data_IF_424699494116
#
_entry.id   IF_424699494116
#
_cell.length_a   1.000
_cell.length_b   1.000
_cell.length_c   1.000
_cell.angle_alpha   90.00
_cell.angle_beta   90.00
_cell.angle_gamma   90.00
#
_symmetry.space_group_name_H-M   'P 1'
#
loop_
_entity.id
_entity.type
_entity.pdbx_description
1 polymer ?
#
# COMPACT_ATOMS: atom_id res chain seq x y z
N UNK A 1 -15.03 0.07 -2.56
CA UNK A 1 -14.54 0.49 -1.44
C UNK A 1 -14.69 -0.46 -0.53
N UNK A 2 -13.25 -1.04 0.47
CA UNK A 2 -13.52 -2.03 0.96
C UNK A 2 -13.92 -1.61 2.35
N UNK A 3 -15.34 -2.41 2.78
CA UNK A 3 -15.48 -2.16 3.58
C UNK A 3 -15.28 -2.61 5.51
N UNK A 4 -14.10 -3.51 5.42
CA UNK A 4 -13.51 -3.80 6.10
C UNK A 4 -12.03 -2.52 6.56
N UNK A 5 -12.58 -1.35 5.35
CA UNK A 5 -11.03 -0.80 5.95
C UNK A 5 -11.73 0.45 6.62
N UNK A 6 -13.34 0.51 6.43
CA UNK A 6 -14.15 2.00 7.15
C UNK A 6 -13.96 1.91 8.62
N UNK A 7 -13.15 1.03 9.34
CA UNK A 7 -12.91 1.23 11.15
C UNK A 7 -12.08 1.68 11.23
N UNK A 8 -10.88 2.05 10.15
CA UNK A 8 -9.30 2.10 10.64
C UNK A 8 -9.09 3.69 10.45
N UNK A 9 -9.50 4.31 11.67
CA UNK A 9 -9.58 6.12 11.62
C UNK A 9 -8.00 6.60 11.51
N UNK A 10 -7.01 5.84 11.70
CA UNK A 10 -5.79 6.86 11.43
C UNK A 10 -5.53 5.78 10.04
N UNK A 11 -5.69 7.06 8.79
CA UNK A 11 -5.85 6.87 7.52
C UNK A 11 -5.66 8.20 6.85
N UNK A 12 -4.97 8.25 5.77
CA UNK A 12 -4.97 9.33 4.29
C UNK A 12 -4.64 8.65 3.28
N UNK A 13 -4.86 9.68 2.12
CA UNK A 13 -4.47 9.31 1.01
C UNK A 13 -3.44 10.37 0.42
N UNK A 14 -3.14 10.07 -0.53
CA UNK A 14 -1.71 11.14 -1.58
C UNK A 14 -1.89 10.94 -3.00
N UNK A 15 -1.13 11.68 -3.68
CA UNK A 15 -1.67 11.43 -5.08
C UNK A 15 -0.02 11.31 -5.59
N UNK A 16 0.33 10.95 -6.48
CA UNK A 16 2.46 10.68 -6.83
C UNK A 16 2.23 10.74 -8.96
N UNK A 17 2.52 11.28 -9.19
CA UNK A 17 3.40 11.44 -10.52
C UNK A 17 4.84 11.45 -10.75
N UNK A 18 4.63 10.67 -12.00
CA UNK A 18 6.61 10.26 -12.38
C UNK A 18 7.59 11.42 -12.13
N UNK A 19 7.10 12.66 -12.20
CA UNK A 19 8.04 13.94 -11.79
C UNK A 19 7.96 14.38 -10.58
N UNK A 20 7.61 13.90 -9.52
CA UNK A 20 6.92 13.82 -7.93
C UNK A 20 8.10 12.98 -7.58
N UNK A 21 8.44 13.94 -6.43
CA UNK A 21 9.28 13.05 -5.11
C UNK A 21 8.52 12.11 -4.53
N UNK A 22 8.61 10.87 -4.36
CA UNK A 22 7.59 10.31 -3.39
C UNK A 22 7.60 10.32 -1.74
N UNK A 23 9.51 10.18 -2.01
CA UNK A 23 9.49 11.09 -0.49
C UNK A 23 8.94 12.32 0.63
N UNK A 24 8.22 13.24 -1.11
CA UNK A 24 7.51 14.50 -0.41
C UNK A 24 6.35 14.08 -0.25
N UNK A 25 5.70 13.69 -1.12
CA UNK A 25 4.23 13.34 -1.20
C UNK A 25 3.25 12.59 -0.39
N UNK A 26 4.67 11.41 -0.02
CA UNK A 26 4.18 10.30 1.01
C UNK A 26 3.59 10.96 2.56
N UNK A 27 2.45 11.06 2.73
CA UNK A 27 1.87 11.89 4.33
C UNK A 27 1.57 10.25 5.12
N UNK A 28 2.09 9.22 4.62
CA UNK A 28 1.65 7.88 5.57
C UNK A 28 2.61 8.21 6.96
N UNK A 29 1.94 7.64 7.99
CA UNK A 29 2.71 7.71 9.04
C UNK A 29 3.58 6.60 9.11
N UNK A 30 4.85 6.19 10.69
CA UNK A 30 5.30 5.09 10.78
C UNK A 30 4.70 3.94 11.41
N UNK A 31 3.50 3.88 11.29
CA UNK A 31 2.20 2.85 12.35
C UNK A 31 2.77 1.86 11.04
N UNK A 32 2.10 0.73 11.39
CA UNK A 32 1.89 -0.41 11.01
C UNK A 32 0.40 -0.78 10.39
N UNK A 33 0.20 -1.36 9.25
CA UNK A 33 -1.13 -1.47 8.63
C UNK A 33 -0.87 -1.81 6.87
N UNK A 34 -2.03 -1.43 6.19
CA UNK A 34 -1.59 -1.94 4.91
C UNK A 34 -1.88 -0.49 3.95
N UNK A 35 -1.57 -0.37 2.67
CA UNK A 35 -1.37 0.59 1.88
C UNK A 35 -2.32 0.33 0.63
N UNK A 36 -2.97 0.88 -0.49
CA UNK A 36 -3.44 0.69 -1.48
C UNK A 36 -3.24 1.71 -2.44
N UNK A 37 -2.48 1.21 -3.91
CA UNK A 37 -2.43 1.92 -4.81
C UNK A 37 -3.25 1.40 -6.16
N UNK A 38 -3.58 2.66 -6.49
CA UNK A 38 -4.37 2.96 -7.61
C UNK A 38 -3.94 4.07 -8.43
N UNK A 39 -4.28 2.85 -10.26
CA UNK A 39 -3.95 4.13 -11.23
C UNK A 39 -4.77 4.45 -11.42
N UNK A 40 -4.69 5.78 -11.53
CA UNK A 40 -5.95 6.86 -12.21
C UNK A 40 -5.28 7.48 -13.70
N UNK A 41 -6.50 7.46 -14.38
CA UNK A 41 -6.53 7.54 -15.59
C UNK A 41 -8.23 8.30 -15.98
N UNK A 42 -7.76 9.35 -16.18
CA UNK A 42 -8.95 10.83 -15.50
C UNK A 42 -9.82 10.29 -14.20
N UNK A 43 -10.72 10.63 -14.63
CA UNK A 43 -11.63 9.78 -13.07
C UNK A 43 -11.79 8.84 -12.86
N UNK A 44 -11.41 7.28 -13.38
CA UNK A 44 -11.53 6.33 -13.19
C UNK A 44 -10.52 6.14 -11.96
N UNK A 45 -10.24 4.87 -11.23
CA UNK A 45 -9.27 4.30 -10.48
C UNK A 45 -9.38 2.87 -10.25
N UNK A 46 -8.59 2.45 -10.75
CA UNK A 46 -7.93 1.17 -10.87
C UNK A 46 -7.06 0.57 -9.59
N UNK A 47 -7.42 -0.22 -9.20
CA UNK A 47 -6.45 -0.71 -8.19
C UNK A 47 -5.81 -2.01 -8.83
N UNK A 48 -4.14 -1.49 -8.39
CA UNK A 48 -3.04 -1.73 -9.37
C UNK A 48 -2.13 -2.84 -8.15
N UNK A 49 -2.03 -1.90 -6.77
CA UNK A 49 -1.58 -2.91 -5.65
C UNK A 49 -2.17 -2.87 -4.05
N UNK A 50 -1.37 -3.57 -3.11
CA UNK A 50 -1.99 -3.64 -1.87
C UNK A 50 -0.51 -4.50 -1.61
N UNK A 51 -0.24 -3.58 -0.24
CA UNK A 51 1.17 -4.35 0.40
C UNK A 51 0.74 -3.65 1.65
N UNK A 52 1.83 -4.26 2.92
CA UNK A 52 1.38 -4.27 4.19
C UNK A 52 2.46 -3.77 4.80
N UNK A 53 2.85 -3.56 6.00
CA UNK A 53 4.14 -3.67 6.67
C UNK A 53 3.96 -4.19 8.64
N UNK A 54 4.35 -4.78 9.26
CA UNK A 54 4.53 -4.85 10.34
C UNK A 54 3.96 -6.26 11.13
N UNK A 55 4.74 -7.08 11.66
CA UNK A 55 4.80 -8.58 11.92
C UNK A 55 4.14 -8.59 13.28
N UNK A 56 3.80 -9.37 13.68
CA UNK A 56 2.70 -9.73 14.84
C UNK A 56 3.51 -10.83 15.54
N UNK A 57 4.33 -10.88 16.47
CA UNK A 57 4.83 -12.08 16.90
C UNK A 57 4.00 -13.16 17.74
N UNK A 58 4.78 -13.68 18.05
CA UNK A 58 4.21 -14.88 18.82
C UNK A 58 3.61 -15.05 20.11
N UNK A 59 3.91 -13.71 20.80
CA UNK A 59 3.41 -13.00 22.29
C UNK A 59 2.26 -12.05 21.89
N UNK A 60 1.80 -11.87 20.92
CA UNK A 60 0.89 -10.93 20.34
C UNK A 60 1.47 -9.42 20.41
N UNK A 61 2.69 -9.28 20.13
CA UNK A 61 2.93 -7.68 20.44
C UNK A 61 3.59 -7.66 18.38
N UNK A 62 3.16 -6.66 18.76
CA UNK A 62 4.11 -6.12 17.18
C UNK A 62 5.57 -5.67 17.13
N UNK A 63 6.36 -6.31 15.92
CA UNK A 63 7.97 -6.46 16.21
C UNK A 63 7.41 -5.08 14.75
N UNK A 64 7.68 -3.86 14.93
CA UNK A 64 7.61 -3.04 13.90
C UNK A 64 8.76 -2.52 13.39
N UNK A 65 8.92 -2.25 11.65
CA UNK A 65 9.90 -1.86 10.99
C UNK A 65 9.98 -0.53 10.78
N UNK A 66 11.41 -0.19 11.20
CA UNK A 66 11.95 1.28 11.45
C UNK A 66 11.26 2.01 10.03
N UNK A 67 10.19 3.58 10.74
CA UNK A 67 9.89 3.60 9.68
C UNK A 67 8.31 3.77 9.39
N UNK A 68 7.96 2.17 9.60
CA UNK A 68 6.73 1.87 9.12
C UNK A 68 5.70 1.98 7.92
N UNK A 69 4.80 2.21 7.65
CA UNK A 69 4.04 2.79 6.24
C UNK A 69 4.89 3.18 5.42
N UNK A 70 5.19 4.90 5.86
CA UNK A 70 6.47 5.63 5.75
C UNK A 70 7.39 4.61 4.37
N UNK A 71 8.58 4.17 4.84
CA UNK A 71 9.36 3.86 5.19
C UNK A 71 8.96 2.94 4.17
N UNK A 72 7.80 1.68 4.25
CA UNK A 72 7.58 0.15 3.64
C UNK A 72 7.31 1.10 2.00
N UNK A 73 6.75 2.02 2.03
CA UNK A 73 5.90 2.55 0.31
C UNK A 73 6.62 3.22 0.06
N UNK A 74 7.96 4.13 0.65
CA UNK A 74 8.95 5.35 -0.19
C UNK A 74 10.34 4.43 -0.39
N UNK A 75 10.78 3.58 0.54
CA UNK A 75 11.85 2.35 0.40
C UNK A 75 11.83 1.11 -0.15
N UNK A 76 10.51 0.48 0.05
CA UNK A 76 10.40 -1.02 -0.29
C UNK A 76 10.86 -0.99 -1.53
N UNK A 77 11.20 -2.28 -2.06
CA UNK A 77 11.53 -2.99 -3.09
C UNK A 77 10.91 -3.22 -3.80
N UNK A 78 10.74 -2.86 -5.14
CA UNK A 78 9.62 -3.24 -6.35
C UNK A 78 9.70 -2.97 -8.05
N UNK A 79 9.55 -4.11 -8.62
CA UNK A 79 10.39 -3.90 -9.86
C UNK A 79 12.23 -4.01 -10.22
N UNK A 80 12.67 -3.88 -9.03
CA UNK A 80 14.02 -3.97 -8.84
C UNK A 80 14.85 -4.25 -7.81
N UNK A 81 15.44 -4.21 -7.37
CA UNK A 81 16.35 -4.02 -5.82
C UNK A 81 16.83 -2.46 -5.41
N UNK A 82 15.80 -1.74 -5.33
CA UNK A 82 15.90 0.05 -5.38
C UNK A 82 14.55 0.43 -4.75
N UNK A 83 14.41 1.35 -4.16
CA UNK A 83 13.16 1.79 -3.33
C UNK A 83 12.79 1.93 -4.36
N UNK A 84 10.67 1.78 -3.92
CA UNK A 84 9.89 2.62 -5.11
C UNK A 84 9.93 4.12 -5.08
N UNK A 85 10.63 4.74 -4.39
CA UNK A 85 11.05 6.66 -4.88
C UNK A 85 11.74 6.23 -6.11
N UNK A 86 12.57 5.31 -6.92
CA UNK A 86 13.01 5.39 -7.94
C UNK A 86 12.09 4.26 -8.93
N UNK A 87 11.88 2.95 -8.34
CA UNK A 87 11.20 2.22 -9.46
C UNK A 87 9.77 2.53 -10.15
N UNK A 88 9.11 3.40 -8.91
CA UNK A 88 7.46 3.54 -9.42
C UNK A 88 7.75 4.56 -10.71
N UNK A 89 8.54 5.85 -11.04
CA UNK A 89 8.45 6.51 -11.54
C UNK A 89 9.22 5.78 -13.03
N UNK A 90 9.66 5.21 -12.81
CA UNK A 90 10.48 4.18 -14.12
C UNK A 90 9.41 3.61 -14.40
N UNK A 91 8.52 2.67 -14.02
CA UNK A 91 7.81 1.66 -13.86
C UNK A 91 6.39 2.54 -14.46
N UNK A 92 6.13 3.40 -14.11
CA UNK A 92 5.30 4.30 -14.75
C UNK A 92 5.39 4.61 -15.63
N UNK A 93 6.38 5.37 -16.34
CA UNK A 93 6.61 5.54 -17.59
C UNK A 93 6.52 4.57 -18.79
N UNK A 94 7.01 3.09 -17.95
CA UNK A 94 7.13 2.04 -19.10
C UNK A 94 5.96 1.79 -19.36
N UNK A 95 4.56 1.85 -18.16
CA UNK A 95 3.35 1.49 -18.76
C UNK A 95 2.73 2.65 -18.94
N UNK A 96 2.96 3.71 -19.17
CA UNK A 96 2.12 5.34 -19.87
C UNK A 96 1.31 5.40 -18.35
N UNK A 97 1.39 5.43 -17.11
CA UNK A 97 0.73 5.86 -15.76
C UNK A 97 1.07 7.20 -15.84
N UNK A 98 -0.07 7.67 -15.65
CA UNK A 98 -0.08 8.83 -15.70
C UNK A 98 0.15 9.99 -14.34
N UNK A 99 -1.06 9.10 -13.56
CA UNK A 99 -0.79 9.15 -11.72
C UNK A 99 -1.16 8.01 -11.37
N UNK A 100 -0.56 7.96 -9.50
CA UNK A 100 -1.27 6.88 -8.57
C UNK A 100 -1.97 7.62 -7.45
N UNK A 101 -2.66 7.22 -6.89
CA UNK A 101 -3.74 7.82 -5.58
C UNK A 101 -3.19 6.45 -4.53
N UNK A 102 -2.46 6.79 -3.82
CA UNK A 102 -2.32 5.78 -2.25
C UNK A 102 -3.00 5.92 -1.13
N UNK A 103 -3.93 4.87 -0.99
CA UNK A 103 -4.33 5.62 0.30
C UNK A 103 -3.79 4.26 1.57
N UNK A 104 -3.82 4.39 2.67
CA UNK A 104 -2.87 4.34 3.77
C UNK A 104 -3.61 3.70 4.97
N UNK A 105 -3.68 2.50 5.42
CA UNK A 105 -4.64 2.57 6.62
C UNK A 105 -3.71 1.93 8.11
N UNK A 106 -3.32 2.69 9.29
CA UNK A 106 -2.87 1.83 10.50
C UNK A 106 -3.94 0.84 11.00
N UNK A 107 -3.52 -0.11 11.20
CA UNK A 107 -4.26 -2.37 11.11
C UNK A 107 -3.76 -2.10 12.48
N UNK A 108 -2.81 -2.05 13.43
CA UNK A 108 -2.09 -2.45 14.69
C UNK A 108 -1.83 -1.32 15.10
N UNK A 109 -2.50 -1.27 16.00
CA UNK A 109 -2.28 0.04 17.33
C UNK A 109 -2.81 0.26 18.08
N UNK A 110 -2.87 0.74 19.26
CA UNK A 110 -3.83 1.80 19.93
C UNK A 110 -4.70 0.43 20.66
N UNK A 111 -5.56 0.57 20.35
CA UNK A 111 -7.11 -0.28 20.34
C UNK A 111 -7.49 -1.39 19.45
N UNK A 112 -7.14 -0.77 18.06
CA UNK A 112 -7.26 -2.09 17.16
C UNK A 112 -6.37 -2.52 16.99
N UNK A 113 -6.18 -4.01 17.15
CA UNK A 113 -4.77 -4.96 16.68
C UNK A 113 -5.15 -5.92 15.83
N UNK A 114 -5.42 -5.68 14.20
CA UNK A 114 -5.67 -6.72 13.18
C UNK A 114 -4.36 -6.36 12.90
N UNK A 115 -4.23 -8.05 12.40
CA UNK A 115 -2.65 -8.58 11.77
C UNK A 115 -2.76 -7.83 10.33
N UNK A 116 -1.17 -6.40 10.40
CA UNK A 116 -1.56 -5.94 8.80
C UNK A 116 -1.42 -7.17 7.13
N UNK A 117 -1.16 -7.96 7.43
CA UNK A 117 -0.87 -9.17 6.32
C UNK A 117 -2.52 -9.61 6.27
N UNK A 118 -3.41 -9.80 7.14
CA UNK A 118 -4.40 -10.30 7.58
C UNK A 118 -5.73 -9.46 6.73
N UNK A 119 -5.30 -8.22 6.50
CA UNK A 119 -6.13 -7.30 6.17
C UNK A 119 -5.69 -7.33 4.78
N UNK A 120 -4.37 -7.31 4.38
CA UNK A 120 -4.26 -7.40 2.87
C UNK A 120 -4.59 -8.57 2.22
N UNK A 121 -4.73 -9.49 3.17
CA UNK A 121 -5.07 -10.63 2.04
C UNK A 121 -6.82 -11.12 2.21
N UNK A 122 -7.24 -10.38 2.44
CA UNK A 122 -8.75 -10.15 2.94
C UNK A 122 -8.67 -8.77 1.73
N UNK A 123 -8.36 -8.24 1.43
CA UNK A 123 -8.48 -7.00 -0.09
C UNK A 123 -8.33 -7.95 -1.30
N UNK A 124 -6.89 -8.67 -1.19
CA UNK A 124 -6.22 -9.58 -2.23
C UNK A 124 -7.67 -10.54 -2.56
N UNK A 125 -8.45 -11.14 -1.60
CA UNK A 125 -9.19 -12.34 -2.10
C UNK A 125 -10.14 -11.69 -2.60
N UNK A 126 -10.53 -10.18 -2.06
CA UNK A 126 -12.26 -9.68 -2.53
C UNK A 126 -11.96 -9.65 -3.94
N UNK A 127 -10.72 -8.99 -3.97
CA UNK A 127 -10.22 -8.64 -5.53
C UNK A 127 -9.92 -10.25 -6.33
N UNK A 128 -9.53 -10.57 -6.00
CA UNK A 128 -9.48 -12.27 -6.61
C UNK A 128 -10.82 -12.81 -7.23
N UNK A 129 -11.70 -12.56 -5.72
CA UNK A 129 -13.03 -12.55 -5.83
C UNK A 129 -14.14 -12.08 -7.18
N UNK A 130 -13.39 -11.18 -7.46
CA UNK A 130 -14.39 -9.95 -8.51
C UNK A 130 -13.86 -10.47 -9.78
N UNK A 131 -12.70 -9.89 -9.63
CA UNK A 131 -11.67 -10.10 -11.43
C UNK A 131 -10.83 -11.72 -11.69
N UNK A 132 -11.11 -12.55 -10.44
CA UNK A 132 -10.59 -13.73 -11.17
C UNK A 132 -8.77 -13.76 -10.96
N UNK A 133 -7.95 -12.72 -10.82
CA UNK A 133 -6.33 -12.01 -10.54
C UNK A 133 -6.42 -11.52 -9.52
N UNK A 134 -4.87 -11.22 -9.04
CA UNK A 134 -4.69 -10.43 -8.49
C UNK A 134 -4.44 -9.38 -9.26
N UNK A 135 -4.22 -7.86 -8.01
CA UNK A 135 -3.50 -6.51 -9.07
C UNK A 135 -2.48 -6.82 -9.88
N UNK A 136 -2.33 -6.41 -10.54
CA UNK A 136 -1.15 -6.12 -11.54
C UNK A 136 0.13 -5.87 -11.17
N UNK A 137 0.19 -5.06 -9.93
CA UNK A 137 1.85 -5.03 -9.53
C UNK A 137 1.84 -6.38 -8.15
N UNK A 138 0.83 -6.84 -8.07
CA UNK A 138 0.75 -8.39 -6.79
C UNK A 138 1.27 -9.48 -7.87
N UNK A 139 2.35 -9.73 -7.45
CA UNK A 139 3.35 -10.64 -8.52
C UNK A 139 2.58 -12.01 -7.72
N UNK A 140 2.52 -12.00 -6.68
CA UNK A 140 1.96 -13.39 -5.77
C UNK A 140 2.06 -12.45 -4.47
N UNK A 141 0.81 -13.77 -3.44
CA UNK A 141 0.80 -13.46 -2.08
C UNK A 141 0.73 -14.58 -1.54
#
# INVERSE_FOLDING_TARGET
>A
MYKELTKYKSTNHFSFTPEDQLETQCNATEGSGVFLVYECKGEEKQLIMVGSTGTVQNDGTLKSKNGGLFDKIVNGHQFAKTGRKYSWPSQMKLEKIEALEVHWFETFGGKLKVIPTYVEGQILQNYLNEFGSLPKWNVAF
#
